data_IF_353927801348
#
_entry.id   IF_353927801348
#
_cell.length_a   1.000
_cell.length_b   1.000
_cell.length_c   1.000
_cell.angle_alpha   90.00
_cell.angle_beta   90.00
_cell.angle_gamma   90.00
#
_symmetry.space_group_name_H-M   'P 1'
#
loop_
_entity.id
_entity.type
_entity.pdbx_description
1 polymer ?
#
# COMPACT_ATOMS: atom_id res chain seq x y z
N UNK A 1 1.70 -7.80 -23.79
CA UNK A 1 1.89 -8.07 -22.65
C UNK A 1 2.63 -6.87 -22.16
N UNK A 2 1.88 -7.10 -20.51
CA UNK A 2 1.66 -5.86 -19.73
C UNK A 2 3.33 -5.80 -19.60
N UNK A 3 3.77 -4.61 -19.05
CA UNK A 3 5.04 -4.32 -18.02
C UNK A 3 5.27 -3.42 -17.13
N UNK A 4 5.68 -3.94 -15.81
CA UNK A 4 5.37 -3.28 -14.42
C UNK A 4 6.48 -1.69 -15.00
N UNK A 5 5.85 -0.37 -14.30
CA UNK A 5 6.62 0.81 -14.41
C UNK A 5 6.98 1.20 -13.53
N UNK A 6 6.06 1.16 -12.34
CA UNK A 6 6.27 1.94 -10.59
C UNK A 6 5.22 0.80 -9.80
N UNK A 7 5.70 0.74 -8.94
CA UNK A 7 5.30 0.46 -8.05
C UNK A 7 5.24 1.25 -6.39
N UNK A 8 4.67 1.23 -6.03
CA UNK A 8 4.69 2.29 -4.30
C UNK A 8 3.35 1.51 -3.26
N UNK A 9 4.38 0.93 -2.52
CA UNK A 9 3.39 0.52 -1.22
C UNK A 9 3.31 1.55 -0.40
N UNK A 10 2.15 1.89 0.12
CA UNK A 10 1.56 3.10 1.11
C UNK A 10 0.64 1.66 2.37
N UNK A 11 1.69 1.96 3.48
CA UNK A 11 1.47 1.46 4.53
C UNK A 11 0.31 2.71 5.65
N UNK A 12 -0.97 2.41 5.58
CA UNK A 12 -1.52 3.36 6.40
C UNK A 12 -2.92 2.74 7.15
N UNK A 13 -2.89 3.68 8.32
CA UNK A 13 -3.89 3.01 9.11
C UNK A 13 -4.83 3.70 9.18
N UNK A 14 -5.42 4.65 8.13
CA UNK A 14 -6.38 4.91 7.50
C UNK A 14 -7.50 4.34 6.50
N UNK A 15 -8.62 4.20 6.89
CA UNK A 15 -9.41 3.42 6.27
C UNK A 15 -10.08 4.53 4.88
N UNK A 16 -10.03 5.93 5.12
CA UNK A 16 -10.31 7.28 4.44
C UNK A 16 -9.34 6.86 2.71
N UNK A 17 -8.30 7.16 2.99
CA UNK A 17 -7.07 7.23 2.11
C UNK A 17 -7.02 5.70 1.01
N UNK A 18 -7.37 4.87 1.65
CA UNK A 18 -7.50 3.52 1.15
C UNK A 18 -9.35 3.24 0.80
N UNK A 19 -10.22 3.53 0.96
CA UNK A 19 -10.75 3.62 0.07
C UNK A 19 -10.89 5.04 -1.35
N UNK A 20 -9.99 5.93 -0.91
CA UNK A 20 -9.96 7.09 -1.88
C UNK A 20 -9.19 6.38 -2.57
N UNK A 21 -8.13 5.58 -2.82
CA UNK A 21 -7.55 5.05 -3.42
C UNK A 21 -7.93 3.94 -4.73
N UNK A 22 -8.97 2.68 -4.07
CA UNK A 22 -10.10 2.13 -4.53
C UNK A 22 -11.33 2.97 -5.38
N UNK A 23 -11.23 3.89 -5.32
CA UNK A 23 -12.08 4.49 -5.73
C UNK A 23 -11.66 4.54 -7.90
N UNK A 24 -12.37 4.38 -8.85
CA UNK A 24 -12.30 4.33 -9.92
C UNK A 24 -11.79 5.75 -10.73
N UNK A 25 -12.50 6.79 -10.29
CA UNK A 25 -12.43 7.88 -10.59
C UNK A 25 -11.00 8.29 -10.11
N UNK A 26 -10.20 8.11 -8.76
CA UNK A 26 -8.86 8.71 -8.83
C UNK A 26 -8.29 7.77 -9.83
N UNK A 27 -7.89 6.26 -9.85
CA UNK A 27 -7.02 5.74 -11.03
C UNK A 27 -7.37 6.37 -12.55
N UNK A 28 -8.51 6.56 -13.10
CA UNK A 28 -8.94 7.58 -13.76
C UNK A 28 -8.16 8.41 -13.82
N UNK A 29 -8.16 9.70 -13.30
CA UNK A 29 -7.61 10.73 -13.25
C UNK A 29 -6.17 10.83 -12.98
N UNK A 30 -5.45 9.84 -12.50
CA UNK A 30 -3.89 9.64 -12.43
C UNK A 30 -3.72 8.92 -13.90
N UNK A 31 -4.35 8.01 -14.27
CA UNK A 31 -4.18 7.68 -15.99
C UNK A 31 -4.03 8.61 -16.81
N UNK A 32 -5.18 9.86 -16.62
CA UNK A 32 -5.22 10.79 -17.53
C UNK A 32 -4.29 12.25 -17.08
N UNK A 33 -3.69 12.23 -15.90
CA UNK A 33 -2.70 12.93 -15.62
C UNK A 33 -1.03 12.79 -16.53
N UNK A 34 -0.97 11.32 -16.12
CA UNK A 34 0.16 10.44 -17.07
C UNK A 34 0.20 10.35 -18.54
N UNK A 35 -1.01 10.37 -19.12
CA UNK A 35 -1.17 10.44 -20.25
C UNK A 35 -0.57 11.68 -20.90
N UNK A 36 -1.39 12.80 -20.18
CA UNK A 36 -0.87 13.80 -20.68
C UNK A 36 0.54 14.70 -20.56
N UNK A 37 1.66 14.00 -19.42
CA UNK A 37 2.68 14.13 -19.21
C UNK A 37 3.92 13.48 -20.15
N UNK A 38 3.29 12.07 -20.30
CA UNK A 38 3.96 11.32 -20.77
C UNK A 38 3.91 11.35 -22.23
N UNK A 39 2.55 12.32 -22.81
CA UNK A 39 1.83 11.75 -24.05
C UNK A 39 2.33 10.47 -24.56
N UNK A 40 1.30 9.61 -24.01
CA UNK A 40 1.67 8.27 -24.56
C UNK A 40 -0.24 8.43 -24.40
N UNK A 41 -0.62 7.27 -24.94
CA UNK A 41 -2.32 7.06 -25.36
C UNK A 41 -2.68 6.53 -23.95
N UNK A 42 -3.73 7.16 -23.31
CA UNK A 42 -4.77 6.40 -22.08
C UNK A 42 -4.90 5.19 -22.12
N UNK A 43 -5.19 4.41 -23.42
CA UNK A 43 -4.99 2.80 -23.54
C UNK A 43 -4.25 2.33 -23.52
N UNK A 44 -3.05 2.63 -23.29
CA UNK A 44 -1.80 2.28 -23.27
C UNK A 44 -1.12 2.67 -21.32
N UNK A 45 -2.45 2.71 -20.69
CA UNK A 45 -1.40 3.02 -19.46
C UNK A 45 -2.99 2.65 -18.29
N UNK A 46 -2.04 1.37 -17.58
CA UNK A 46 -2.83 0.75 -16.88
C UNK A 46 -2.29 0.57 -14.94
N UNK A 47 -3.60 1.20 -14.64
CA UNK A 47 -3.60 1.84 -12.69
C UNK A 47 -3.96 0.30 -11.69
N UNK A 48 -3.69 -0.64 -11.27
CA UNK A 48 -3.87 -0.97 -10.34
C UNK A 48 -3.44 -0.72 -9.05
N UNK A 49 -4.67 -1.10 -8.48
CA UNK A 49 -4.82 -0.59 -7.02
C UNK A 49 -5.26 -1.84 -5.73
N UNK A 50 -4.83 -2.40 -5.46
CA UNK A 50 -4.86 -3.84 -4.33
C UNK A 50 -4.65 -2.80 -3.39
N UNK A 51 -5.14 -3.77 -2.35
CA UNK A 51 -5.51 -3.32 -0.64
C UNK A 51 -5.48 -4.84 -0.05
N UNK A 52 -4.54 -4.56 0.85
CA UNK A 52 -4.34 -5.72 1.63
C UNK A 52 -4.20 -5.82 3.19
N UNK A 53 -5.28 -6.00 4.51
CA UNK A 53 -4.53 -6.01 5.97
C UNK A 53 -3.13 -6.07 5.94
N UNK A 54 -2.28 -4.81 6.94
CA UNK A 54 -0.81 -5.59 6.51
C UNK A 54 -0.43 -6.47 7.95
N UNK A 55 -1.68 -6.77 8.67
CA UNK A 55 -1.85 -7.72 9.66
C UNK A 55 -2.49 -8.85 9.19
N UNK A 56 -2.71 -10.01 9.22
CA UNK A 56 -3.60 -11.16 9.75
C UNK A 56 -4.36 -10.41 10.29
N UNK A 57 -5.80 -10.23 10.39
CA UNK A 57 -7.05 -9.67 10.81
C UNK A 57 -7.93 -11.17 10.88
N UNK A 58 -7.67 -11.91 11.97
CA UNK A 58 -8.31 -13.70 12.03
C UNK A 58 -9.45 -13.79 10.77
N UNK A 59 -10.00 -14.88 11.01
CA UNK A 59 -11.34 -15.16 10.33
C UNK A 59 -12.66 -14.60 10.42
N UNK A 60 -12.71 -14.03 12.04
CA UNK A 60 -13.89 -12.90 12.04
C UNK A 60 -12.63 -11.21 11.82
N UNK A 61 -13.77 -10.44 11.11
CA UNK A 61 -13.36 -8.92 10.65
C UNK A 61 -12.96 -8.59 11.68
N UNK A 62 -13.09 -9.13 13.84
CA UNK A 62 -12.37 -8.58 14.49
C UNK A 62 -10.60 -8.77 14.56
N UNK A 63 -10.44 -7.33 14.90
CA UNK A 63 -8.92 -7.00 14.75
C UNK A 63 -8.17 -7.72 15.95
N UNK A 64 -7.08 -8.20 14.97
CA UNK A 64 -5.74 -8.65 15.98
C UNK A 64 -5.79 -7.91 16.91
N UNK A 65 -6.44 -8.07 18.54
CA UNK A 65 -7.05 -7.08 19.36
C UNK A 65 -5.67 -7.69 20.57
N UNK A 66 -5.22 -9.01 20.70
CA UNK A 66 -4.43 -8.96 22.15
C UNK A 66 -3.50 -10.29 21.68
N UNK A 67 -2.42 -10.22 22.70
CA UNK A 67 -1.26 -11.01 22.67
C UNK A 67 -0.77 -11.42 23.67
N UNK A 68 -0.46 -12.75 23.61
CA UNK A 68 -0.20 -13.37 24.91
C UNK A 68 1.23 -13.28 25.10
N UNK A 69 2.09 -13.03 25.76
CA UNK A 69 3.48 -12.45 25.63
C UNK A 69 3.66 -13.30 27.11
N UNK A 70 4.90 -14.26 26.95
CA UNK A 70 5.53 -15.36 28.24
C UNK A 70 6.70 -14.53 28.31
N UNK A 71 6.56 -13.79 29.71
CA UNK A 71 7.50 -13.20 30.81
C UNK A 71 8.96 -14.36 31.66
N UNK A 72 9.74 -14.25 30.72
CA UNK A 72 10.66 -14.97 31.36
C UNK A 72 11.64 -14.40 33.07
N UNK A 73 10.50 -14.51 33.85
CA UNK A 73 11.38 -13.71 35.27
C UNK A 73 11.68 -14.70 36.06
N UNK A 74 12.68 -15.12 36.56
CA UNK A 74 13.42 -16.05 37.17
C UNK A 74 12.45 -16.40 38.24
N UNK A 75 12.39 -18.26 37.76
CA UNK A 75 11.60 -18.75 39.39
C UNK A 75 10.16 -19.50 38.83
N UNK A 76 8.84 -18.66 38.42
CA UNK A 76 7.99 -18.63 37.80
C UNK A 76 7.77 -18.47 36.19
N UNK A 77 6.80 -19.14 35.33
CA UNK A 77 6.45 -18.76 33.95
C UNK A 77 5.06 -17.95 34.83
N UNK A 78 5.20 -16.82 34.31
CA UNK A 78 4.25 -15.96 33.99
C UNK A 78 3.75 -15.36 32.93
N UNK A 79 2.22 -15.67 31.99
CA UNK A 79 1.80 -14.68 31.00
C UNK A 79 0.76 -13.45 31.29
N UNK A 80 1.23 -12.43 30.40
CA UNK A 80 -0.25 -11.45 30.35
C UNK A 80 -0.72 -11.75 29.10
N UNK A 81 -1.61 -11.01 28.90
CA UNK A 81 -2.45 -10.71 27.87
C UNK A 81 -2.06 -8.94 27.85
N UNK A 82 -2.16 -8.51 26.43
CA UNK A 82 -1.45 -7.24 26.33
C UNK A 82 -2.47 -6.60 24.96
N UNK A 83 -2.99 -5.79 25.08
CA UNK A 83 -2.99 -5.39 23.16
C UNK A 83 -2.57 -5.05 22.48
N UNK A 84 -2.58 -6.01 20.96
CA UNK A 84 -1.21 -5.83 19.76
C UNK A 84 -0.82 -4.34 20.11
N UNK A 85 -2.11 -3.15 20.33
CA UNK A 85 -1.45 -1.97 20.27
C UNK A 85 -1.22 -1.39 21.06
N UNK A 86 -0.81 -1.85 22.05
CA UNK A 86 0.09 -1.28 23.58
C UNK A 86 1.59 -1.85 23.05
N UNK A 87 1.79 -3.12 22.56
CA UNK A 87 3.28 -2.96 21.78
C UNK A 87 3.93 -2.22 20.50
N UNK A 88 4.58 -1.22 21.19
CA UNK A 88 5.35 -0.13 19.88
C UNK A 88 5.44 -0.52 18.22
N UNK A 89 5.74 -1.79 18.36
CA UNK A 89 5.79 -2.47 16.63
C UNK A 89 4.78 -2.47 16.35
N UNK A 90 3.80 -3.17 16.83
CA UNK A 90 2.67 -3.61 16.87
C UNK A 90 1.55 -2.20 15.89
N UNK A 91 1.83 -1.27 16.79
CA UNK A 91 0.81 0.25 16.54
C UNK A 91 1.21 0.39 15.21
N UNK A 92 2.87 0.62 15.03
CA UNK A 92 3.37 0.53 13.58
C UNK A 92 3.16 -0.16 12.69
N UNK A 93 2.82 -1.37 12.19
CA UNK A 93 2.70 -2.20 11.62
C UNK A 93 0.95 -2.51 11.19
N UNK A 94 0.11 -2.11 12.21
CA UNK A 94 -1.22 -2.12 12.18
C UNK A 94 -1.89 -1.11 10.64
N UNK A 95 -2.65 -2.38 10.51
CA UNK A 95 -3.74 -1.14 9.12
C UNK A 95 -4.04 -1.44 7.90
N UNK A 96 -3.95 -0.75 6.75
CA UNK A 96 -4.04 -1.37 5.48
C UNK A 96 -2.60 -1.33 4.75
N UNK A 97 -2.46 -2.03 4.41
CA UNK A 97 -1.20 -1.96 2.79
C UNK A 97 -1.93 -1.57 1.56
N UNK A 98 -1.56 -0.89 1.05
CA UNK A 98 -1.90 -0.45 -0.13
C UNK A 98 -0.96 -0.40 -1.26
N UNK A 99 -1.07 -1.07 -2.36
CA UNK A 99 -0.22 -1.07 -3.51
C UNK A 99 -0.78 -0.74 -4.61
N UNK A 100 -0.14 0.44 -5.18
CA UNK A 100 -0.51 1.35 -6.01
C UNK A 100 0.47 0.90 -7.55
N UNK A 101 0.22 0.19 -8.24
CA UNK A 101 1.30 -0.60 -9.81
C UNK A 101 0.75 -0.30 -10.85
N UNK A 102 1.72 0.77 -11.79
CA UNK A 102 1.29 1.43 -12.99
C UNK A 102 2.18 0.23 -13.81
N UNK A 103 1.32 0.52 -14.70
CA UNK A 103 1.84 -1.34 -16.22
C UNK A 103 1.73 -0.20 -17.53
N UNK A 104 2.47 -0.47 -18.44
CA UNK A 104 2.13 -0.20 -19.40
C UNK A 104 2.75 -1.33 -21.04
N UNK A 105 2.12 -1.27 -22.01
CA UNK A 105 2.75 -1.71 -23.47
C UNK A 105 4.25 -1.70 -23.46
N UNK A 106 5.35 -3.08 -24.16
CA UNK A 106 6.57 -2.96 -24.03
C UNK A 106 7.12 -1.79 -24.54
N UNK A 107 6.10 -1.21 -25.50
CA UNK A 107 6.72 -0.04 -26.84
C UNK A 107 7.01 1.08 -25.86
N UNK A 108 5.87 1.42 -24.53
CA UNK A 108 6.10 2.66 -23.68
C UNK A 108 7.05 2.25 -22.47
N UNK A 109 7.60 1.05 -22.21
CA UNK A 109 7.94 1.41 -20.65
C UNK A 109 9.35 2.32 -20.44
N UNK A 110 10.10 2.45 -21.62
CA UNK A 110 11.30 3.45 -20.83
C UNK A 110 10.78 4.62 -20.39
N UNK A 111 9.96 5.14 -21.83
CA UNK A 111 9.23 6.42 -21.55
C UNK A 111 8.31 6.57 -20.19
N UNK A 112 7.37 6.03 -20.15
CA UNK A 112 6.76 5.82 -19.29
C UNK A 112 7.42 5.94 -17.75
N UNK A 113 8.60 5.22 -17.59
CA UNK A 113 9.01 4.96 -16.26
C UNK A 113 9.74 6.20 -15.99
N UNK A 114 10.49 7.21 -16.76
CA UNK A 114 10.59 8.39 -16.52
C UNK A 114 9.85 9.25 -16.36
N UNK A 115 8.94 9.63 -16.67
CA UNK A 115 8.01 10.62 -16.59
C UNK A 115 6.94 9.89 -15.52
N UNK A 116 6.54 8.84 -15.28
CA UNK A 116 6.00 8.29 -13.60
C UNK A 116 7.02 8.73 -12.46
N UNK A 117 8.15 8.33 -12.39
CA UNK A 117 9.22 8.53 -11.70
C UNK A 117 9.53 10.21 -11.36
N UNK A 118 9.28 11.03 -12.73
CA UNK A 118 9.12 12.95 -12.65
C UNK A 118 7.88 13.17 -11.61
N UNK A 119 7.17 12.56 -11.61
CA UNK A 119 6.20 12.69 -10.98
C UNK A 119 5.71 12.46 -9.44
N UNK A 120 6.12 11.30 -9.03
CA UNK A 120 6.07 10.73 -8.07
C UNK A 120 7.52 10.88 -6.70
N UNK A 121 9.04 11.06 -7.50
CA UNK A 121 9.81 11.09 -7.26
C UNK A 121 10.77 12.06 -6.80
N UNK A 122 10.14 13.27 -7.38
CA UNK A 122 10.35 14.62 -7.15
C UNK A 122 9.96 14.95 -5.87
N UNK A 123 10.85 14.60 -5.00
CA UNK A 123 11.09 15.22 -3.06
C UNK A 123 11.23 16.82 -3.59
N UNK A 124 10.13 17.95 -3.12
CA UNK A 124 10.10 19.06 -2.56
C UNK A 124 11.37 19.11 -1.92
N UNK A 125 12.46 19.78 -2.52
CA UNK A 125 13.51 20.48 -1.73
C UNK A 125 12.84 21.25 -0.62
#
# INVERSE_FOLDING_TARGET
MLKLVFEKIVLGKDEFSTKIFAQRKFRENLAEEIAEKSKIPKSHIFIDVSTATSVPTTSTKESFNEITVLLNNTRKKEFEITKATELPLMNAILGYMNIIRIYTTATYKKKLNTTVKGIFEKEVL
#
